data_IF_842721306573
#
_entry.id   IF_842721306573
#
_cell.length_a   1.000
_cell.length_b   1.000
_cell.length_c   1.000
_cell.angle_alpha   90.00
_cell.angle_beta   90.00
_cell.angle_gamma   90.00
#
_symmetry.space_group_name_H-M   'P 1'
#
loop_
_entity.id
_entity.type
_entity.pdbx_description
1 polymer ?
#
# COMPACT_ATOMS: atom_id res chain seq x y z
N UNK A 1 11.41 -40.43 -47.42
CA UNK A 1 12.65 -39.69 -46.62
C UNK A 1 12.42 -38.38 -47.24
N UNK A 2 12.19 -37.26 -46.76
CA UNK A 2 12.31 -36.03 -46.90
C UNK A 2 12.57 -35.34 -45.00
N UNK A 3 13.52 -33.81 -45.61
CA UNK A 3 13.52 -32.94 -44.53
C UNK A 3 14.70 -32.99 -43.22
N UNK A 4 15.56 -32.38 -43.47
CA UNK A 4 16.17 -31.71 -42.09
C UNK A 4 15.88 -31.15 -41.39
N UNK A 5 14.99 -30.64 -40.73
CA UNK A 5 14.55 -29.29 -40.10
C UNK A 5 15.55 -28.71 -39.34
N UNK A 6 15.83 -27.46 -39.65
CA UNK A 6 16.51 -26.43 -39.41
C UNK A 6 16.08 -26.21 -38.11
N UNK A 7 17.08 -25.72 -36.74
CA UNK A 7 16.86 -25.61 -35.60
C UNK A 7 16.36 -24.28 -35.36
N UNK A 8 15.13 -24.12 -34.72
CA UNK A 8 14.05 -22.65 -34.63
C UNK A 8 15.41 -22.50 -33.76
N UNK A 9 15.88 -20.48 -33.30
CA UNK A 9 16.61 -20.61 -32.20
C UNK A 9 15.30 -20.22 -31.29
N UNK A 10 15.80 -20.44 -29.90
CA UNK A 10 15.07 -20.60 -28.18
C UNK A 10 14.35 -18.63 -28.76
N UNK A 11 13.22 -18.75 -28.81
CA UNK A 11 12.48 -17.54 -28.51
C UNK A 11 12.26 -17.26 -27.66
N UNK A 12 13.45 -16.55 -26.54
CA UNK A 12 13.60 -16.16 -25.01
C UNK A 12 12.13 -14.76 -25.19
N UNK A 13 11.04 -15.12 -24.54
CA UNK A 13 9.69 -14.08 -24.33
C UNK A 13 10.78 -13.25 -23.64
N UNK A 14 10.43 -11.55 -24.35
CA UNK A 14 10.89 -10.37 -23.86
C UNK A 14 10.16 -10.16 -22.33
N UNK A 15 11.29 -10.84 -21.39
CA UNK A 15 11.01 -10.43 -19.80
C UNK A 15 11.38 -11.34 -18.80
N UNK A 16 12.60 -12.17 -19.41
CA UNK A 16 13.60 -12.97 -18.94
C UNK A 16 15.03 -13.11 -18.20
N UNK A 17 15.59 -11.21 -18.25
CA UNK A 17 16.17 -10.86 -17.29
C UNK A 17 16.10 -11.03 -15.69
N UNK A 18 16.78 -12.06 -15.33
CA UNK A 18 16.98 -11.78 -13.91
C UNK A 18 18.10 -10.98 -13.28
N UNK A 19 17.92 -10.10 -12.70
CA UNK A 19 18.74 -9.27 -12.35
C UNK A 19 19.95 -10.10 -10.80
N UNK A 20 21.19 -9.56 -11.26
CA UNK A 20 21.95 -9.91 -9.88
C UNK A 20 21.35 -8.81 -8.77
N UNK A 21 22.19 -8.88 -7.82
CA UNK A 21 21.49 -8.15 -6.66
C UNK A 21 22.09 -6.85 -6.91
N UNK A 22 23.11 -6.66 -7.62
CA UNK A 22 24.27 -5.42 -7.59
C UNK A 22 23.42 -4.60 -9.22
N UNK A 23 22.71 -5.17 -10.14
CA UNK A 23 22.17 -5.16 -11.25
C UNK A 23 20.51 -4.41 -10.84
N UNK A 24 20.23 -5.04 -9.62
CA UNK A 24 19.02 -4.49 -9.22
C UNK A 24 18.80 -3.49 -8.55
N UNK A 25 19.92 -2.86 -7.11
CA UNK A 25 20.31 -1.95 -6.93
C UNK A 25 20.45 -0.86 -7.79
N UNK A 26 21.17 -1.02 -9.38
CA UNK A 26 21.28 -0.36 -9.96
C UNK A 26 19.97 -0.07 -10.59
N UNK A 27 18.76 -0.18 -10.92
CA UNK A 27 17.72 0.26 -11.05
C UNK A 27 17.29 1.48 -10.53
N UNK A 28 17.84 1.45 -9.32
CA UNK A 28 16.95 2.33 -7.95
C UNK A 28 18.01 3.37 -8.24
N UNK A 29 19.51 3.17 -7.75
CA UNK A 29 20.44 4.00 -7.36
C UNK A 29 21.57 3.90 -7.83
N UNK A 30 22.58 5.40 -8.08
CA UNK A 30 23.43 5.28 -9.15
C UNK A 30 25.08 5.39 -7.72
N UNK A 31 24.71 5.44 -7.04
CA UNK A 31 25.42 5.67 -5.37
C UNK A 31 25.09 4.04 -4.71
N UNK A 32 25.90 3.64 -4.46
CA UNK A 32 25.64 2.24 -3.64
C UNK A 32 27.16 1.86 -2.60
N UNK A 33 26.85 2.46 -1.53
CA UNK A 33 27.32 2.23 -0.72
C UNK A 33 27.80 0.36 0.54
N UNK A 34 28.17 -0.05 0.40
CA UNK A 34 28.23 -1.76 1.17
C UNK A 34 28.38 -1.20 2.59
N UNK A 35 27.25 -1.85 3.60
CA UNK A 35 27.50 -2.06 4.97
C UNK A 35 28.43 -3.43 5.58
N UNK A 36 29.54 -2.68 6.50
CA UNK A 36 30.28 -3.85 6.78
C UNK A 36 29.62 -4.94 7.54
N UNK A 37 29.62 -5.91 6.51
CA UNK A 37 28.76 -7.35 6.99
C UNK A 37 29.44 -8.08 8.47
N UNK A 38 28.79 -8.34 9.22
CA UNK A 38 29.04 -8.98 10.36
C UNK A 38 30.05 -10.44 9.95
N UNK A 39 31.24 -10.31 10.82
CA UNK A 39 32.17 -11.25 11.01
C UNK A 39 32.05 -12.15 11.67
N UNK A 40 31.24 -13.22 11.96
CA UNK A 40 30.96 -14.49 13.00
C UNK A 40 31.76 -15.68 12.41
N UNK A 41 32.26 -16.38 13.12
CA UNK A 41 32.76 -18.06 12.61
C UNK A 41 31.66 -19.34 12.58
N UNK A 42 31.84 -19.70 11.53
CA UNK A 42 31.19 -20.70 11.67
C UNK A 42 31.51 -21.80 11.11
N UNK A 43 30.71 -22.60 11.85
CA UNK A 43 31.70 -24.15 11.17
C UNK A 43 31.64 -24.55 10.00
N UNK A 44 32.76 -25.32 9.89
CA UNK A 44 32.95 -26.10 8.27
C UNK A 44 31.39 -26.83 7.88
N UNK A 45 31.55 -26.46 6.50
CA UNK A 45 30.25 -26.91 6.03
C UNK A 45 28.74 -26.95 7.23
N UNK A 46 28.73 -25.47 7.15
CA UNK A 46 27.98 -25.02 8.08
C UNK A 46 27.44 -25.80 9.61
N UNK A 47 26.34 -25.08 9.86
CA UNK A 47 25.76 -25.86 11.58
C UNK A 47 25.31 -26.58 11.40
N UNK A 48 24.74 -27.81 10.58
CA UNK A 48 24.58 -28.90 10.23
C UNK A 48 25.81 -30.31 10.09
N UNK A 49 26.81 -29.85 9.50
CA UNK A 49 27.82 -30.42 8.87
C UNK A 49 27.26 -30.66 7.26
N UNK A 50 26.71 -30.29 6.93
CA UNK A 50 26.02 -30.73 5.70
C UNK A 50 27.44 -30.73 4.87
N UNK A 51 27.75 -31.69 4.35
CA UNK A 51 28.84 -32.75 3.46
C UNK A 51 28.76 -31.70 1.91
N UNK A 52 29.97 -30.72 1.52
CA UNK A 52 29.76 -30.36 0.47
C UNK A 52 29.33 -28.86 0.91
N UNK A 53 29.05 -28.65 1.43
CA UNK A 53 28.31 -26.73 2.21
C UNK A 53 29.48 -26.19 1.67
N UNK A 54 30.18 -26.01 2.08
CA UNK A 54 31.55 -24.95 1.79
C UNK A 54 32.12 -24.68 0.43
N UNK A 55 32.11 -26.26 -0.37
CA UNK A 55 32.41 -26.14 -1.78
C UNK A 55 31.44 -25.42 -2.11
N UNK A 56 29.61 -25.70 -2.23
CA UNK A 56 28.69 -24.87 -2.59
C UNK A 56 28.46 -23.54 -2.31
N UNK A 57 28.92 -22.98 -1.19
CA UNK A 57 29.16 -21.71 -0.94
C UNK A 57 30.17 -21.04 -1.85
N UNK A 58 31.45 -21.66 -2.14
CA UNK A 58 32.74 -21.41 -2.57
C UNK A 58 31.95 -21.18 -4.15
N UNK A 59 31.51 -22.08 -4.91
CA UNK A 59 31.30 -22.06 -5.77
C UNK A 59 30.01 -21.00 -6.64
N UNK A 60 29.34 -20.66 -5.27
CA UNK A 60 28.14 -19.58 -5.56
C UNK A 60 29.05 -18.18 -5.53
N UNK A 61 29.98 -18.05 -4.50
CA UNK A 61 30.90 -17.03 -4.73
C UNK A 61 31.71 -16.64 -5.96
N UNK A 62 32.12 -17.84 -6.27
CA UNK A 62 32.92 -17.71 -7.62
C UNK A 62 32.07 -16.92 -8.55
N UNK A 63 30.67 -17.90 -8.91
CA UNK A 63 29.38 -17.44 -9.70
C UNK A 63 29.07 -16.04 -9.85
N UNK A 64 29.10 -15.52 -8.67
CA UNK A 64 28.30 -14.41 -8.45
C UNK A 64 28.46 -13.06 -8.18
N UNK A 65 30.01 -13.03 -7.44
CA UNK A 65 30.65 -12.44 -6.72
C UNK A 65 31.15 -11.95 -5.67
N UNK A 66 29.34 -12.61 -5.18
CA UNK A 66 28.87 -12.09 -3.96
C UNK A 66 29.13 -13.28 -2.86
N UNK A 67 29.55 -12.72 -1.40
CA UNK A 67 30.04 -13.55 0.03
C UNK A 67 28.57 -14.04 0.28
N UNK A 68 27.35 -13.70 0.40
CA UNK A 68 26.11 -14.26 0.73
C UNK A 68 24.71 -13.85 -0.50
N UNK A 69 23.50 -14.44 0.20
CA UNK A 69 22.35 -13.86 -0.35
C UNK A 69 22.16 -13.02 -0.44
N UNK A 70 22.68 -11.98 -0.08
CA UNK A 70 22.40 -10.55 0.39
C UNK A 70 23.30 -9.76 0.15
N UNK A 71 23.65 -8.55 -0.45
CA UNK A 71 23.93 -7.54 -0.77
C UNK A 71 23.32 -6.40 0.45
N UNK A 72 23.96 -5.78 1.22
CA UNK A 72 23.10 -4.48 2.24
C UNK A 72 23.38 -3.45 2.30
N UNK A 73 23.70 -2.30 1.80
CA UNK A 73 24.23 -0.73 1.82
C UNK A 73 23.53 -0.14 2.09
N UNK A 74 23.65 1.69 1.70
CA UNK A 74 23.17 2.47 1.82
C UNK A 74 22.89 3.69 0.33
N UNK A 75 21.89 3.62 -0.22
CA UNK A 75 21.75 4.58 -1.39
C UNK A 75 21.40 5.81 -1.28
N UNK A 76 21.00 6.39 -2.14
CA UNK A 76 20.57 7.59 -2.39
C UNK A 76 19.48 7.29 -3.76
N UNK A 77 18.13 7.50 -3.68
CA UNK A 77 17.07 7.07 -4.55
C UNK A 77 16.24 8.54 -4.70
N UNK A 78 16.34 8.81 -6.08
CA UNK A 78 15.73 9.78 -6.99
C UNK A 78 16.80 10.52 -6.71
N UNK A 79 16.51 12.50 -7.19
CA UNK A 79 17.22 12.94 -7.01
C UNK A 79 18.32 13.38 -8.21
N UNK A 80 18.00 13.81 -9.06
CA UNK A 80 19.16 14.32 -10.14
C UNK A 80 19.92 15.23 -9.97
N UNK A 81 21.25 15.39 -9.52
CA UNK A 81 22.25 16.44 -10.12
C UNK A 81 21.81 16.82 -11.42
N UNK A 82 21.27 18.15 -11.44
CA UNK A 82 20.97 19.13 -12.69
C UNK A 82 19.84 19.18 -13.60
N UNK A 83 18.63 19.29 -12.81
CA UNK A 83 17.56 19.27 -13.21
C UNK A 83 17.07 20.80 -12.23
N UNK A 84 17.45 21.85 -12.68
CA UNK A 84 17.07 23.28 -11.71
C UNK A 84 15.48 23.82 -12.26
N UNK A 85 14.71 23.36 -11.23
CA UNK A 85 13.18 23.79 -11.17
C UNK A 85 12.46 23.78 -10.27
N UNK A 86 12.20 25.09 -9.23
CA UNK A 86 12.04 25.35 -8.10
C UNK A 86 11.27 24.08 -7.27
N UNK A 87 12.02 23.30 -6.55
CA UNK A 87 11.61 22.82 -4.78
C UNK A 87 12.76 21.94 -5.07
N UNK A 88 14.27 21.90 -4.83
CA UNK A 88 15.29 20.64 -5.02
C UNK A 88 14.96 20.21 -3.97
N UNK A 89 14.01 18.94 -3.94
CA UNK A 89 14.15 17.37 -3.23
C UNK A 89 15.36 16.63 -3.28
N UNK A 90 16.43 16.88 -2.72
CA UNK A 90 18.01 15.86 -3.10
C UNK A 90 17.04 14.54 -2.87
N UNK A 91 17.50 13.34 -3.43
CA UNK A 91 17.08 12.10 -3.33
C UNK A 91 16.94 11.60 -1.59
N UNK A 92 16.27 10.54 -2.07
CA UNK A 92 16.38 10.16 -0.26
C UNK A 92 17.01 9.04 -0.16
N UNK A 93 18.23 9.17 1.10
CA UNK A 93 18.75 7.80 1.70
C UNK A 93 18.19 7.20 1.99
N UNK A 94 18.69 5.69 1.97
CA UNK A 94 17.80 4.88 2.45
C UNK A 94 18.85 3.64 2.39
N UNK A 95 18.38 2.01 3.32
CA UNK A 95 19.39 1.28 3.55
C UNK A 95 18.65 0.42 2.39
N UNK A 96 19.44 0.17 1.35
CA UNK A 96 19.54 -0.94 0.74
C UNK A 96 19.41 -2.17 1.24
N UNK A 97 18.91 -3.40 0.69
CA UNK A 97 18.84 -5.02 1.07
C UNK A 97 18.36 -5.51 -0.13
N UNK A 98 19.44 -5.91 -0.86
CA UNK A 98 19.31 -6.12 -2.24
C UNK A 98 19.79 -8.37 -2.65
N UNK A 99 18.26 -8.92 -2.90
CA UNK A 99 19.31 -10.92 -2.77
C UNK A 99 20.19 -10.92 -4.30
N UNK A 100 20.85 -11.86 -3.75
CA UNK A 100 21.69 -12.65 -4.74
C UNK A 100 20.79 -14.13 -5.14
N UNK A 101 20.29 -13.96 -6.15
CA UNK A 101 19.13 -15.46 -6.39
C UNK A 101 20.54 -16.57 -6.97
N UNK A 102 21.99 -15.96 -7.51
CA UNK A 102 22.80 -16.70 -8.25
C UNK A 102 23.61 -17.54 -7.04
N UNK A 103 23.22 -16.93 -5.53
CA UNK A 103 24.18 -17.48 -4.09
C UNK A 103 22.97 -18.10 -3.89
N UNK A 104 23.25 -19.65 -3.96
CA UNK A 104 22.28 -20.95 -3.26
C UNK A 104 20.35 -20.48 -3.53
N UNK A 105 20.46 -20.09 -4.47
CA UNK A 105 18.76 -20.01 -4.55
C UNK A 105 18.17 -18.46 -4.07
N UNK A 106 18.96 -17.27 -3.80
CA UNK A 106 18.95 -16.37 -2.55
C UNK A 106 18.61 -17.21 -1.42
N UNK A 107 18.66 -17.94 -0.89
CA UNK A 107 18.43 -19.12 0.26
C UNK A 107 18.45 -17.66 1.80
N UNK A 108 17.57 -17.95 2.33
CA UNK A 108 17.94 -17.37 3.77
C UNK A 108 19.29 -18.22 4.94
N UNK A 109 19.98 -17.89 5.17
CA UNK A 109 21.01 -18.88 6.36
C UNK A 109 21.24 -17.74 7.21
N UNK A 110 22.12 -18.52 8.18
CA UNK A 110 22.30 -17.66 9.52
C UNK A 110 23.18 -16.47 9.40
N UNK A 111 24.36 -16.91 8.45
CA UNK A 111 25.16 -15.36 7.91
C UNK A 111 23.97 -14.81 7.07
N UNK A 112 22.78 -14.84 5.90
CA UNK A 112 21.83 -13.72 5.64
C UNK A 112 21.19 -13.17 7.26
N UNK A 113 20.94 -13.96 7.81
CA UNK A 113 19.94 -13.44 8.84
C UNK A 113 20.96 -11.85 9.35
N UNK A 114 22.85 -12.76 9.92
CA UNK A 114 23.08 -11.88 10.08
C UNK A 114 23.45 -10.31 9.60
N UNK A 115 23.42 -10.45 8.54
CA UNK A 115 23.17 -9.30 7.17
C UNK A 115 22.35 -8.01 7.43
N UNK A 116 21.29 -9.01 7.52
CA UNK A 116 19.50 -8.49 7.11
C UNK A 116 19.27 -7.58 8.74
N UNK A 117 19.91 -8.16 9.69
CA UNK A 117 19.63 -7.38 11.36
C UNK A 117 20.47 -6.90 11.52
N UNK A 118 21.84 -6.53 10.73
CA UNK A 118 23.06 -5.53 11.09
C UNK A 118 22.68 -4.17 9.62
N UNK A 119 21.63 -4.46 8.67
CA UNK A 119 20.83 -3.57 7.82
C UNK A 119 20.11 -3.12 8.49
N UNK A 120 19.21 -3.71 9.04
CA UNK A 120 17.89 -3.05 9.79
C UNK A 120 18.38 -2.59 11.03
N UNK A 121 19.34 -2.97 12.15
CA UNK A 121 20.04 -1.91 13.09
C UNK A 121 20.38 -0.47 12.76
N UNK A 122 21.28 -0.86 11.48
CA UNK A 122 21.74 0.71 10.75
C UNK A 122 20.78 0.89 10.35
N UNK A 123 19.89 1.24 9.70
CA UNK A 123 18.83 2.27 9.35
C UNK A 123 17.88 2.51 10.68
N UNK A 124 17.78 1.60 11.83
CA UNK A 124 17.22 2.47 12.75
C UNK A 124 18.28 3.59 13.60
N UNK A 125 19.60 3.01 13.42
CA UNK A 125 20.51 3.61 14.20
C UNK A 125 20.72 5.15 13.32
N UNK A 126 20.76 5.29 11.77
CA UNK A 126 20.77 6.33 11.04
C UNK A 126 19.25 7.02 10.61
N UNK A 127 18.24 6.36 11.04
CA UNK A 127 16.96 6.89 11.07
C UNK A 127 16.81 6.74 9.53
N UNK A 128 16.99 5.47 8.91
CA UNK A 128 16.66 5.72 7.15
C UNK A 128 15.73 5.05 7.54
N UNK A 129 15.07 5.41 6.47
CA UNK A 129 13.99 3.80 5.22
C UNK A 129 14.66 2.66 4.94
N UNK A 130 14.25 1.73 4.88
CA UNK A 130 14.37 0.19 4.60
C UNK A 130 13.94 -0.10 2.93
N UNK A 131 14.45 -0.02 2.15
CA UNK A 131 14.09 -1.01 0.67
C UNK A 131 14.50 -2.22 0.51
N UNK A 132 14.03 -3.06 0.51
CA UNK A 132 14.22 -4.72 0.23
C UNK A 132 14.02 -5.22 -1.36
N UNK A 133 15.34 -5.25 -2.02
CA UNK A 133 15.09 -6.37 -3.26
C UNK A 133 15.09 -7.04 -3.17
N UNK A 134 13.79 -7.92 -3.22
CA UNK A 134 13.40 -9.70 -2.95
C UNK A 134 13.97 -10.32 -4.08
N UNK A 135 14.41 -11.24 -3.80
CA UNK A 135 15.22 -12.56 -5.03
C UNK A 135 14.95 -13.88 -4.46
N UNK A 136 14.52 -14.78 -3.47
CA UNK A 136 14.87 -15.99 -3.19
C UNK A 136 13.78 -17.02 -3.35
N UNK A 137 14.43 -18.23 -3.00
CA UNK A 137 13.65 -19.36 -3.20
C UNK A 137 12.84 -19.85 -1.58
N UNK A 138 13.47 -18.48 -0.72
CA UNK A 138 13.37 -19.18 0.70
C UNK A 138 14.60 -19.47 2.13
N UNK A 139 14.02 -20.95 2.77
CA UNK A 139 15.28 -21.14 3.79
C UNK A 139 15.97 -21.63 3.32
N UNK A 140 17.24 -21.88 3.32
CA UNK A 140 18.70 -22.32 3.02
C UNK A 140 17.97 -23.89 3.65
N UNK A 141 18.28 -25.40 3.07
CA UNK A 141 18.22 -26.69 3.63
C UNK A 141 19.08 -26.99 3.93
N UNK A 142 20.30 -26.03 3.51
CA UNK A 142 21.99 -26.88 4.08
C UNK A 142 21.87 -26.49 5.61
N UNK A 143 21.57 -25.38 6.33
CA UNK A 143 21.19 -25.37 7.51
C UNK A 143 20.11 -25.32 8.69
N UNK A 144 18.79 -26.08 7.67
CA UNK A 144 17.68 -26.98 8.03
C UNK A 144 16.90 -25.64 9.21
N UNK A 145 16.57 -26.02 10.58
CA UNK A 145 16.04 -25.02 11.21
C UNK A 145 16.55 -24.26 11.56
N UNK A 146 17.97 -23.60 11.68
CA UNK A 146 18.44 -22.47 11.88
C UNK A 146 18.85 -21.65 11.36
N UNK A 147 18.22 -22.01 9.66
CA UNK A 147 17.85 -21.20 8.58
C UNK A 147 16.49 -20.51 8.88
N UNK A 148 15.80 -21.91 9.54
CA UNK A 148 14.19 -21.51 9.23
C UNK A 148 13.62 -20.14 10.98
N UNK A 149 14.92 -20.85 11.88
CA UNK A 149 14.62 -19.94 12.49
C UNK A 149 14.68 -18.11 12.37
N UNK A 150 15.59 -17.91 11.48
CA UNK A 150 16.04 -16.76 10.86
C UNK A 150 15.02 -15.73 10.76
N UNK A 151 13.73 -16.16 10.18
CA UNK A 151 12.69 -15.75 9.37
C UNK A 151 11.81 -14.66 10.62
N UNK A 152 12.30 -15.76 11.40
CA UNK A 152 11.50 -14.89 13.09
C UNK A 152 11.97 -13.72 13.18
N UNK A 153 14.06 -14.33 13.53
CA UNK A 153 14.47 -13.53 13.97
C UNK A 153 14.53 -11.94 12.63
N UNK A 154 13.93 -11.80 11.40
CA UNK A 154 13.99 -10.78 10.54
C UNK A 154 12.65 -10.33 10.48
N UNK A 155 11.80 -11.38 11.32
CA UNK A 155 10.06 -10.52 11.45
C UNK A 155 10.48 -9.45 13.13
N UNK A 156 11.22 -9.59 13.64
CA UNK A 156 11.64 -9.17 14.79
C UNK A 156 11.81 -7.54 14.35
N UNK A 157 12.77 -7.63 13.57
CA UNK A 157 13.89 -6.83 13.05
C UNK A 157 12.52 -5.14 12.27
N UNK A 158 11.73 -6.52 11.39
CA UNK A 158 10.69 -5.59 10.92
C UNK A 158 9.99 -5.05 11.87
N UNK A 159 9.59 -5.09 12.86
CA UNK A 159 8.58 -4.94 14.36
C UNK A 159 9.52 -3.49 14.63
N UNK A 160 10.91 -3.87 15.10
CA UNK A 160 11.84 -2.87 15.90
C UNK A 160 11.89 -1.27 15.06
N UNK A 161 11.99 -1.97 13.51
CA UNK A 161 11.42 -1.00 12.27
C UNK A 161 10.59 -0.08 12.09
N UNK A 162 9.11 -0.73 12.59
CA UNK A 162 8.00 -0.25 13.02
C UNK A 162 7.86 0.30 14.34
N UNK A 163 8.27 0.40 15.00
CA UNK A 163 8.30 0.97 16.23
C UNK A 163 9.35 2.51 16.31
N UNK A 164 10.59 2.35 15.40
CA UNK A 164 10.84 3.49 15.28
C UNK A 164 10.01 4.45 14.18
N UNK A 165 9.40 4.06 13.43
CA UNK A 165 8.50 4.84 12.73
C UNK A 165 9.36 4.89 10.93
N UNK A 166 9.78 4.00 10.80
CA UNK A 166 10.41 3.91 9.42
C UNK A 166 9.66 3.43 8.45
N UNK A 167 9.60 3.96 7.57
CA UNK A 167 8.64 2.68 6.51
C UNK A 167 9.76 1.64 5.84
N UNK A 168 8.81 0.55 5.31
CA UNK A 168 9.81 -0.46 4.70
C UNK A 168 8.77 -0.53 3.76
N UNK A 169 9.37 -0.78 2.33
CA UNK A 169 9.43 -1.08 1.18
C UNK A 169 10.18 -2.17 0.29
N UNK A 170 8.83 -2.94 -0.15
CA UNK A 170 9.22 -4.68 -0.48
C UNK A 170 9.28 -4.18 -2.33
N UNK A 171 10.26 -4.41 -3.21
CA UNK A 171 10.32 -4.80 -4.14
C UNK A 171 10.57 -6.56 -4.40
N UNK A 172 9.37 -7.24 -5.20
CA UNK A 172 9.48 -8.33 -5.46
C UNK A 172 9.81 -8.71 -6.89
N UNK A 173 11.02 -9.46 -6.35
CA UNK A 173 11.84 -10.23 -8.17
C UNK A 173 11.10 -11.42 -8.43
N UNK A 174 11.70 -11.97 -9.20
CA UNK A 174 11.64 -13.42 -10.09
C UNK A 174 13.16 -13.75 -9.23
N UNK A 175 12.68 -15.42 -8.28
CA UNK A 175 10.88 -15.67 -7.27
C UNK A 175 11.59 -15.15 -6.36
N UNK A 176 10.20 -14.90 -5.75
CA UNK A 176 9.98 -14.41 -4.55
C UNK A 176 9.07 -15.49 -3.47
N UNK A 177 9.92 -16.35 -3.09
CA UNK A 177 9.08 -17.58 -2.36
C UNK A 177 9.58 -17.97 -0.75
N UNK A 178 8.32 -18.54 -0.81
CA UNK A 178 8.34 -18.89 1.24
C UNK A 178 8.34 -18.28 2.02
N UNK A 179 9.61 -18.34 3.05
CA UNK A 179 10.01 -17.48 3.93
C UNK A 179 10.11 -15.90 3.85
N UNK A 180 10.96 -15.45 2.74
CA UNK A 180 11.20 -14.37 2.22
C UNK A 180 9.71 -12.90 2.08
N UNK A 181 9.04 -14.39 1.41
CA UNK A 181 7.80 -14.02 1.08
C UNK A 181 6.92 -13.06 1.93
N UNK A 182 7.10 -14.17 2.74
CA UNK A 182 6.20 -14.10 4.76
C UNK A 182 6.85 -13.17 5.75
N UNK A 183 8.43 -12.61 5.14
CA UNK A 183 8.74 -11.79 6.62
C UNK A 183 9.32 -11.03 5.86
N UNK A 184 9.39 -10.11 4.59
CA UNK A 184 10.23 -9.47 4.08
C UNK A 184 9.15 -8.40 3.26
N UNK A 185 8.27 -9.31 2.03
CA UNK A 185 7.65 -8.79 1.11
C UNK A 185 6.21 -8.89 1.60
N UNK A 186 5.41 -9.59 2.49
CA UNK A 186 4.20 -9.51 2.88
C UNK A 186 4.44 -8.49 3.76
N UNK A 187 5.31 -8.88 4.44
CA UNK A 187 5.92 -7.54 5.62
C UNK A 187 6.04 -6.37 5.56
N UNK A 188 5.84 -6.04 4.39
CA UNK A 188 6.38 -4.71 4.36
C UNK A 188 5.01 -3.83 4.16
N UNK A 189 5.44 -2.54 4.21
CA UNK A 189 4.19 -1.42 4.34
C UNK A 189 3.62 -0.84 2.90
N UNK A 190 4.94 -0.90 2.05
CA UNK A 190 4.54 -1.00 0.68
C UNK A 190 5.02 -2.03 -0.30
N UNK A 191 4.18 -2.35 -1.15
CA UNK A 191 4.62 -3.90 -1.84
C UNK A 191 4.65 -3.64 -3.44
N UNK A 192 5.69 -3.28 -4.35
CA UNK A 192 5.76 -3.38 -5.23
C UNK A 192 6.25 -4.59 -6.11
N UNK A 193 6.40 -4.84 -7.60
CA UNK A 193 6.77 -6.39 -7.99
C UNK A 193 7.10 -5.95 -9.35
N UNK A 194 8.60 -6.65 -9.70
CA UNK A 194 8.53 -6.44 -10.97
C UNK A 194 7.54 -7.35 -12.06
N UNK A 195 7.23 -6.93 -12.91
CA UNK A 195 6.64 -8.04 -14.32
C UNK A 195 7.18 -9.46 -14.66
N UNK A 196 5.68 -9.92 -14.28
CA UNK A 196 5.74 -11.45 -14.07
C UNK A 196 6.34 -12.23 -13.41
N UNK A 197 7.05 -11.47 -12.52
CA UNK A 197 8.30 -12.20 -11.22
C UNK A 197 6.99 -13.34 -10.57
N UNK A 198 7.45 -14.53 -10.52
CA UNK A 198 7.22 -15.36 -9.10
C UNK A 198 6.90 -15.35 -8.17
N UNK A 199 5.64 -14.75 -7.42
CA UNK A 199 5.41 -14.43 -5.99
C UNK A 199 4.88 -15.47 -5.36
N UNK A 200 4.66 -16.09 -4.15
CA UNK A 200 3.89 -17.23 -3.24
C UNK A 200 4.50 -17.71 -2.47
N UNK A 201 3.73 -18.08 -1.78
CA UNK A 201 4.34 -19.02 -0.59
C UNK A 201 4.86 -19.92 -0.61
N UNK A 202 4.38 -21.04 -1.45
CA UNK A 202 4.74 -22.39 -2.10
C UNK A 202 6.15 -22.56 -3.35
N UNK A 203 6.98 -22.17 -2.98
CA UNK A 203 8.53 -22.45 -4.41
C UNK A 203 8.15 -23.58 -5.30
N UNK A 204 8.03 -23.10 -6.86
CA UNK A 204 7.96 -24.16 -7.92
C UNK A 204 7.60 -25.47 -7.32
N UNK A 205 8.88 -25.99 -7.07
CA UNK A 205 8.95 -27.52 -7.00
C UNK A 205 8.55 -28.35 -5.93
N UNK A 206 7.56 -27.73 -4.98
CA UNK A 206 6.43 -28.10 -4.18
C UNK A 206 5.33 -27.42 -4.16
N UNK A 207 4.75 -27.05 -5.19
CA UNK A 207 3.54 -27.14 -5.43
C UNK A 207 2.52 -28.02 -5.87
N UNK A 208 1.40 -27.80 -5.54
CA UNK A 208 0.59 -29.41 -6.47
C UNK A 208 0.44 -29.52 -7.87
N UNK A 209 0.64 -30.52 -8.26
CA UNK A 209 0.45 -30.76 -9.95
C UNK A 209 -0.24 -30.32 -10.39
N UNK A 210 -1.50 -29.94 -10.05
CA UNK A 210 -3.16 -28.90 -10.80
C UNK A 210 -2.96 -27.95 -10.37
N UNK A 211 -1.79 -26.98 -9.65
CA UNK A 211 -1.68 -25.76 -8.78
C UNK A 211 -1.50 -24.94 -10.39
N UNK A 212 -2.93 -24.30 -10.15
CA UNK A 212 -2.57 -22.53 -11.38
C UNK A 212 -1.29 -21.83 -11.37
N UNK A 213 -0.34 -22.01 -12.16
CA UNK A 213 0.63 -21.06 -12.43
C UNK A 213 0.31 -19.53 -11.93
N UNK A 214 -0.70 -19.16 -12.76
CA UNK A 214 -1.09 -17.52 -12.42
C UNK A 214 -1.52 -17.36 -11.19
N UNK A 215 -1.17 -18.34 -10.28
CA UNK A 215 -1.94 -17.80 -9.11
C UNK A 215 -0.36 -17.61 -8.13
N UNK A 216 0.71 -17.90 -8.46
CA UNK A 216 1.71 -17.61 -8.22
C UNK A 216 2.92 -16.27 -8.93
N UNK A 217 2.51 -15.69 -9.78
CA UNK A 217 2.49 -14.06 -10.25
C UNK A 217 2.58 -13.15 -9.89
N UNK A 218 3.03 -11.99 -9.63
CA UNK A 218 2.92 -10.71 -9.15
C UNK A 218 1.19 -10.25 -9.78
N UNK A 219 1.13 -10.33 -11.25
CA UNK A 219 0.18 -9.75 -11.36
C UNK A 219 -1.40 -10.36 -10.47
N UNK A 220 -1.18 -11.77 -10.41
CA UNK A 220 -2.45 -12.63 -10.12
C UNK A 220 -2.55 -12.07 -8.54
N UNK A 221 -1.07 -11.99 -7.33
CA UNK A 221 -1.11 -11.15 -6.35
C UNK A 221 -1.62 -9.53 -6.23
N UNK A 222 -1.64 -8.94 -6.98
CA UNK A 222 -1.97 -7.78 -7.45
C UNK A 222 -3.66 -7.60 -7.31
N UNK A 223 -4.36 -8.67 -8.17
CA UNK A 223 -5.64 -8.87 -8.83
C UNK A 223 -6.35 -9.65 -6.79
N UNK A 224 -5.52 -10.21 -5.95
CA UNK A 224 -5.92 -10.61 -5.29
C UNK A 224 -5.85 -9.95 -3.88
N UNK A 225 -5.36 -8.75 -4.21
CA UNK A 225 -4.90 -7.43 -3.05
C UNK A 225 -3.64 -8.04 -2.20
N UNK A 226 -2.72 -8.48 -2.48
CA UNK A 226 -1.74 -8.89 -1.32
C UNK A 226 -0.31 -7.77 -1.55
N UNK A 227 -0.08 -7.42 -3.34
CA UNK A 227 1.05 -6.70 -3.13
C UNK A 227 -0.27 -5.40 -3.54
N UNK A 228 0.78 -3.83 -3.87
CA UNK A 228 0.01 -2.65 -4.17
C UNK A 228 0.61 -2.32 -5.78
N UNK A 229 1.56 -2.78 -6.57
CA UNK A 229 1.74 -2.61 -8.02
C UNK A 229 2.57 -3.21 -8.45
N UNK A 230 2.81 -3.52 -9.67
CA UNK A 230 3.69 -4.43 -10.67
C UNK A 230 3.77 -3.11 -11.67
N UNK A 231 5.19 -2.89 -11.42
CA UNK A 231 6.26 -1.87 -11.92
C UNK A 231 7.24 -2.14 -12.66
N UNK A 232 7.03 -1.79 -13.77
CA UNK A 232 7.98 -1.84 -14.85
C UNK A 232 9.83 -1.34 -14.35
N UNK A 233 11.03 -2.02 -15.23
CA UNK A 233 11.74 -1.78 -14.54
C UNK A 233 12.54 -0.54 -15.35
N UNK A 234 12.01 0.07 -15.92
CA UNK A 234 12.34 1.83 -16.79
C UNK A 234 12.02 2.66 -15.74
N UNK A 235 10.40 2.06 -14.98
CA UNK A 235 9.69 3.04 -14.18
C UNK A 235 9.98 3.31 -12.52
N UNK A 236 10.83 1.93 -12.30
CA UNK A 236 10.91 1.16 -10.73
C UNK A 236 11.52 2.68 -9.91
N UNK A 237 12.91 3.23 -10.51
CA UNK A 237 13.55 4.35 -9.84
C UNK A 237 12.59 5.21 -9.34
N UNK A 238 11.84 5.75 -10.24
CA UNK A 238 11.00 6.72 -10.27
C UNK A 238 9.74 6.58 -9.28
N UNK A 239 9.32 5.23 -9.33
CA UNK A 239 7.86 5.13 -8.48
C UNK A 239 9.18 4.63 -6.88
N UNK A 240 9.66 3.73 -6.80
CA UNK A 240 10.45 3.93 -4.90
C UNK A 240 10.91 5.15 -4.54
N UNK A 241 11.79 6.50 -5.66
CA UNK A 241 11.49 7.49 -5.22
C UNK A 241 10.37 8.30 -4.62
N UNK A 242 9.04 8.08 -5.26
CA UNK A 242 8.18 8.74 -4.95
C UNK A 242 7.46 8.10 -3.58
N UNK A 243 7.97 6.95 -3.27
CA UNK A 243 6.93 6.54 -2.04
C UNK A 243 8.20 6.83 -1.10
N UNK A 244 9.30 7.04 -1.32
CA UNK A 244 10.20 7.30 -0.12
C UNK A 244 10.11 8.56 0.34
N UNK A 245 9.91 9.35 -0.65
CA UNK A 245 9.62 11.16 -0.86
C UNK A 245 8.41 10.85 0.25
N UNK A 246 7.18 10.55 0.07
CA UNK A 246 5.95 10.63 0.14
C UNK A 246 6.27 9.74 2.32
N UNK A 247 6.85 8.90 2.30
CA UNK A 247 6.35 8.06 3.50
C UNK A 247 7.78 8.84 4.40
N UNK A 248 8.19 9.50 4.21
CA UNK A 248 9.60 9.81 5.04
C UNK A 248 9.95 11.89 5.18
N UNK A 249 9.12 12.23 4.90
CA UNK A 249 8.79 13.95 4.65
C UNK A 249 8.21 14.40 5.41
N UNK A 250 8.09 13.64 6.33
CA UNK A 250 6.89 14.21 7.57
C UNK A 250 7.21 15.53 8.41
N UNK A 251 7.11 16.43 8.55
CA UNK A 251 6.77 17.86 9.05
C UNK A 251 6.73 17.46 10.22
N UNK A 252 7.87 17.82 11.63
CA UNK A 252 7.13 17.91 12.71
C UNK A 252 5.95 18.86 13.21
N UNK A 253 6.25 19.54 12.81
CA UNK A 253 5.68 21.13 12.78
C UNK A 253 4.02 21.09 12.52
N UNK A 254 3.66 20.25 11.33
CA UNK A 254 2.58 19.84 10.27
C UNK A 254 2.11 18.24 11.25
N UNK A 255 2.67 17.09 11.57
CA UNK A 255 2.27 16.10 11.72
C UNK A 255 0.92 16.12 12.91
N UNK A 256 0.43 16.92 13.67
CA UNK A 256 -1.14 17.07 14.36
C UNK A 256 -1.47 17.97 13.94
N UNK A 257 -1.36 18.65 12.67
CA UNK A 257 -2.32 20.09 11.94
C UNK A 257 -3.27 18.84 11.04
N UNK A 258 -4.57 19.09 11.06
CA UNK A 258 -5.79 18.44 10.57
C UNK A 258 -5.26 18.94 8.92
N UNK A 259 -5.36 18.12 7.89
CA UNK A 259 -5.32 18.87 6.81
C UNK A 259 -6.64 19.31 6.36
N UNK A 260 -6.39 20.64 5.81
CA UNK A 260 -7.92 21.36 5.34
C UNK A 260 -8.48 20.92 4.55
N UNK A 261 -10.10 20.87 4.75
CA UNK A 261 -10.86 20.05 3.57
C UNK A 261 -10.56 20.06 2.21
N UNK A 262 -10.75 19.91 1.37
CA UNK A 262 -11.15 20.54 -0.04
C UNK A 262 -12.13 21.28 0.18
N UNK A 263 -12.13 22.58 -1.05
CA UNK A 263 -13.15 23.36 -1.46
C UNK A 263 -14.34 22.07 -2.38
N UNK A 264 -15.43 22.81 -2.16
CA UNK A 264 -16.73 22.36 -2.89
C UNK A 264 -15.91 22.65 -4.38
N UNK A 265 -16.26 21.59 -5.21
CA UNK A 265 -16.17 21.48 -6.96
C UNK A 265 -17.15 21.93 -7.50
N UNK A 266 -18.03 21.66 -6.90
CA UNK A 266 -19.62 21.67 -7.37
C UNK A 266 -19.81 23.36 -7.46
N UNK A 267 -20.05 23.90 -8.27
CA UNK A 267 -21.37 25.61 -7.96
C UNK A 267 -23.01 25.00 -8.01
N UNK A 268 -22.99 24.47 -6.21
CA UNK A 268 -24.75 23.53 -6.60
C UNK A 268 -25.19 24.51 -6.00
N UNK A 269 -26.45 25.49 -5.38
CA UNK A 269 -26.43 25.83 -4.55
C UNK A 269 -27.18 25.07 -3.21
N UNK A 270 -27.61 24.87 -1.60
CA UNK A 270 -27.82 24.19 -1.10
C UNK A 270 -29.34 23.32 -1.21
N UNK A 271 -29.42 22.42 -1.07
CA UNK A 271 -30.62 21.59 -1.57
C UNK A 271 -31.68 22.48 -0.42
N UNK A 272 -33.09 22.00 -1.29
CA UNK A 272 -33.99 22.84 -0.59
C UNK A 272 -34.96 21.87 0.37
N UNK A 273 -35.05 20.72 -0.19
CA UNK A 273 -35.80 19.37 0.47
C UNK A 273 -34.17 18.19 0.50
N UNK A 274 -34.98 17.32 1.37
CA UNK A 274 -34.03 15.87 1.68
C UNK A 274 -33.88 15.82 0.26
N UNK A 275 -35.03 15.38 -0.48
CA UNK A 275 -35.12 14.38 -1.53
C UNK A 275 -34.12 15.80 -2.80
N UNK A 276 -34.24 16.68 -2.73
CA UNK A 276 -33.17 17.69 -3.83
C UNK A 276 -31.51 16.74 -2.98
N UNK A 277 -31.49 17.16 -1.77
CA UNK A 277 -30.36 16.55 -1.52
C UNK A 277 -29.82 15.08 -2.32
N UNK A 278 -30.71 14.57 -1.87
CA UNK A 278 -30.29 12.55 -2.35
C UNK A 278 -30.22 12.95 -4.19
N UNK A 279 -31.47 13.97 -4.78
CA UNK A 279 -31.14 13.83 -6.05
C UNK A 279 -29.54 14.48 -6.55
N UNK A 280 -28.97 15.63 -5.89
CA UNK A 280 -27.88 16.15 -6.08
C UNK A 280 -26.63 15.47 -6.03
N UNK A 281 -26.69 14.44 -5.11
CA UNK A 281 -25.64 13.95 -4.39
C UNK A 281 -25.66 12.58 -5.13
N UNK A 282 -26.44 12.33 -6.09
CA UNK A 282 -26.76 10.96 -7.55
C UNK A 282 -26.51 11.73 -8.53
N UNK A 283 -26.45 12.94 -8.70
CA UNK A 283 -26.36 13.11 -10.26
C UNK A 283 -25.37 12.77 -10.66
N UNK A 284 -24.95 12.37 -11.82
CA UNK A 284 -23.92 12.06 -12.90
C UNK A 284 -22.97 12.78 -13.24
N UNK A 285 -23.01 14.09 -13.38
CA UNK A 285 -22.40 15.20 -13.65
C UNK A 285 -21.66 16.08 -12.41
N UNK A 286 -21.81 14.88 -11.10
CA UNK A 286 -21.01 15.67 -9.82
C UNK A 286 -19.63 15.37 -9.99
N UNK A 287 -19.08 15.93 -9.42
CA UNK A 287 -17.28 15.55 -9.48
C UNK A 287 -17.36 14.47 -8.04
N UNK A 288 -17.11 13.54 -8.56
CA UNK A 288 -16.75 12.19 -7.56
C UNK A 288 -15.33 12.62 -6.75
N UNK A 289 -14.57 11.33 -6.46
CA UNK A 289 -13.72 11.07 -5.88
C UNK A 289 -12.20 11.30 -6.55
N UNK A 290 -12.30 10.95 -7.63
CA UNK A 290 -10.84 10.94 -8.44
C UNK A 290 -10.86 12.68 -8.80
N UNK A 291 -11.72 13.58 -8.85
CA UNK A 291 -11.56 14.89 -9.42
C UNK A 291 -11.51 15.43 -7.89
N UNK A 292 -11.70 15.31 -6.94
CA UNK A 292 -11.55 16.19 -5.65
C UNK A 292 -9.98 15.45 -5.07
N UNK A 293 -9.38 13.91 -5.73
CA UNK A 293 -7.99 13.90 -5.22
C UNK A 293 -7.14 14.34 -6.55
N UNK A 294 -7.31 14.56 -7.87
CA UNK A 294 -6.70 15.62 -8.62
C UNK A 294 -6.73 17.31 -8.00
N UNK A 295 -7.66 17.77 -7.53
CA UNK A 295 -7.83 19.16 -7.31
C UNK A 295 -6.79 18.99 -6.16
N UNK A 296 -6.50 18.32 -5.04
CA UNK A 296 -5.88 18.47 -3.81
C UNK A 296 -4.66 18.38 -3.81
N UNK A 297 -4.18 17.01 -4.15
CA UNK A 297 -2.66 16.41 -4.53
C UNK A 297 -1.91 17.01 -5.88
N UNK A 298 -0.91 17.39 -5.22
CA UNK A 298 0.26 17.48 -7.17
C UNK A 298 0.58 16.59 -7.39
N UNK A 299 0.56 15.51 -6.15
CA UNK A 299 1.40 13.90 -6.81
C UNK A 299 0.69 13.01 -5.66
N UNK A 300 0.69 11.77 -6.09
CA UNK A 300 0.24 10.62 -5.12
C UNK A 300 0.32 9.46 -5.53
N UNK A 301 0.72 8.40 -4.74
CA UNK A 301 0.54 7.45 -4.96
C UNK A 301 -0.35 6.44 -4.05
N UNK A 302 -0.94 5.16 -4.57
CA UNK A 302 -1.79 4.56 -4.10
C UNK A 302 -1.74 2.85 -3.82
N UNK A 303 -2.19 2.76 -2.69
CA UNK A 303 -1.69 1.17 -2.14
C UNK A 303 -3.40 0.24 -2.46
N UNK A 304 -2.52 -0.53 -2.92
CA UNK A 304 -4.03 -1.73 -3.40
C UNK A 304 -4.53 -2.40 -2.37
N UNK A 305 -5.71 -3.63 -2.46
CA UNK A 305 -6.08 -4.93 -1.54
C UNK A 305 -5.95 -4.49 -0.47
N UNK A 306 -6.76 -5.86 0.58
CA UNK A 306 -6.36 -5.69 1.93
C UNK A 306 -5.54 -6.56 2.71
N UNK A 307 -4.63 -7.17 1.87
CA UNK A 307 -3.78 -8.47 2.21
C UNK A 307 -3.88 -9.43 2.84
N UNK A 308 -5.90 -9.75 2.32
CA UNK A 308 -6.38 -11.06 2.85
C UNK A 308 -6.99 -11.56 1.75
N UNK A 309 -7.09 -11.63 0.43
CA UNK A 309 -7.31 -12.29 -1.03
C UNK A 309 -8.50 -11.48 -1.47
N UNK A 310 -8.59 -10.04 -1.26
CA UNK A 310 -9.45 -9.03 -1.50
C UNK A 310 -8.85 -7.52 -1.83
N UNK A 311 -9.30 -6.98 -3.24
CA UNK A 311 -9.53 -5.14 -2.99
C UNK A 311 -10.86 -4.93 -3.84
N UNK A 312 -11.09 -3.38 -3.49
CA UNK A 312 -11.79 -2.72 -3.67
C UNK A 312 -11.70 -1.95 -4.62
N UNK A 313 -12.51 -1.60 -5.66
CA UNK A 313 -12.06 -1.03 -6.90
C UNK A 313 -13.09 0.38 -6.32
N UNK A 314 -13.94 0.38 -5.53
CA UNK A 314 -14.64 1.19 -4.94
C UNK A 314 -13.97 2.03 -3.91
N UNK A 315 -13.08 1.62 -3.36
CA UNK A 315 -12.11 2.31 -2.21
C UNK A 315 -10.62 2.55 -3.03
N UNK A 316 -10.19 3.68 -2.79
CA UNK A 316 -8.72 4.75 -3.34
C UNK A 316 -8.49 4.93 -1.97
N UNK A 317 -7.20 3.88 -1.42
CA UNK A 317 -6.09 4.21 -0.53
C UNK A 317 -4.67 4.74 -1.11
N UNK A 318 -4.38 5.81 -0.71
CA UNK A 318 -3.24 6.18 -0.57
C UNK A 318 -2.18 7.18 -0.11
N UNK A 319 -1.34 8.19 -0.82
CA UNK A 319 -0.65 9.15 0.20
C UNK A 319 -0.36 10.53 -0.99
N UNK A 320 -0.23 11.50 -0.62
CA UNK A 320 0.14 11.95 -2.08
C UNK A 320 0.39 14.01 -0.92
N UNK A 321 0.98 14.34 -2.10
CA UNK A 321 1.67 16.05 -1.69
C UNK A 321 0.14 17.01 -2.28
N UNK A 322 0.42 17.62 -0.80
CA UNK A 322 -0.66 19.24 -0.79
C UNK A 322 0.09 20.18 0.49
N UNK A 323 0.23 21.17 -0.23
CA UNK A 323 1.08 22.09 0.17
C UNK A 323 2.36 21.97 0.47
N UNK A 324 3.05 21.04 0.11
CA UNK A 324 4.61 20.94 0.09
C UNK A 324 4.56 19.61 1.29
N UNK A 325 3.54 19.62 1.97
CA UNK A 325 3.12 17.91 2.80
C UNK A 325 2.81 16.95 2.58
N UNK A 326 2.88 15.98 3.08
CA UNK A 326 2.32 14.50 2.50
C UNK A 326 1.26 14.18 3.43
N UNK A 327 -0.07 13.82 3.02
CA UNK A 327 -1.12 13.87 3.62
C UNK A 327 -1.66 12.39 2.96
N UNK A 328 -2.12 11.14 3.92
CA UNK A 328 -2.67 9.98 3.27
C UNK A 328 -4.06 10.48 3.14
N UNK A 329 -4.57 9.38 2.01
CA UNK A 329 -5.95 9.65 1.59
C UNK A 329 -7.01 8.23 1.69
N UNK A 330 -7.97 8.23 1.84
CA UNK A 330 -8.77 7.04 1.68
C UNK A 330 -9.83 7.70 1.11
N UNK A 331 -10.55 7.72 -0.33
CA UNK A 331 -11.73 7.91 -0.85
C UNK A 331 -13.00 6.78 -1.00
N UNK A 332 -14.26 6.63 -0.82
CA UNK A 332 -14.78 5.92 -1.43
C UNK A 332 -15.92 6.94 -2.98
N UNK A 333 -15.82 5.65 -3.84
CA UNK A 333 -15.89 6.05 -5.58
C UNK A 333 -17.70 5.98 -5.71
N UNK A 334 -18.65 6.42 -4.81
CA UNK A 334 -20.00 6.29 -5.00
C UNK A 334 -20.62 4.91 -5.55
N UNK A 335 -19.72 3.54 -4.62
CA UNK A 335 -20.29 2.41 -4.90
C UNK A 335 -20.66 1.86 -3.59
N UNK A 336 -21.11 0.89 -3.29
CA UNK A 336 -21.54 0.01 -1.97
C UNK A 336 -19.90 -0.65 -2.10
N UNK A 337 -19.56 0.23 -0.16
CA UNK A 337 -18.32 -0.53 -0.03
C UNK A 337 -18.06 -1.43 0.24
N UNK A 338 -17.06 -2.74 -0.16
CA UNK A 338 -17.03 -3.95 0.01
C UNK A 338 -15.84 -4.01 1.36
N UNK A 339 -15.98 -5.39 2.12
CA UNK A 339 -14.88 -5.71 3.28
C UNK A 339 -13.89 -5.54 2.97
N UNK A 340 -13.47 -5.81 1.84
CA UNK A 340 -12.20 -5.26 1.57
C UNK A 340 -11.16 -3.93 1.18
N UNK A 341 -12.29 -3.37 1.10
CA UNK A 341 -12.13 -2.09 0.74
C UNK A 341 -12.07 -1.60 2.52
N UNK A 342 -12.82 -1.49 3.28
CA UNK A 342 -12.57 -1.06 4.61
C UNK A 342 -11.38 -1.67 5.15
N UNK A 343 -10.86 -2.93 5.23
CA UNK A 343 -10.34 -3.37 5.56
C UNK A 343 -8.37 -2.47 4.87
N UNK A 344 -8.65 -2.58 3.54
CA UNK A 344 -7.62 -1.22 2.91
C UNK A 344 -7.59 -0.06 3.40
N UNK A 345 -8.69 0.72 4.22
CA UNK A 345 -8.68 1.97 4.63
C UNK A 345 -8.17 1.90 6.28
N UNK A 346 -8.76 0.92 6.43
CA UNK A 346 -8.03 0.03 8.01
C UNK A 346 -6.78 0.47 8.19
N UNK A 347 -5.59 -0.41 7.13
CA UNK A 347 -4.15 -0.50 6.56
C UNK A 347 -3.99 0.76 6.63
N UNK A 348 -4.81 1.66 6.17
CA UNK A 348 -3.97 3.09 5.65
C UNK A 348 -3.58 4.12 6.78
N UNK A 349 -5.50 3.70 7.51
CA UNK A 349 -4.90 4.52 8.80
C UNK A 349 -3.79 4.26 9.94
N UNK A 350 -3.99 3.40 9.67
CA UNK A 350 -2.58 2.35 11.00
C UNK A 350 -1.00 2.97 10.44
N UNK A 351 -1.04 2.69 8.70
CA UNK A 351 0.13 3.25 8.48
C UNK A 351 0.84 4.59 8.57
N UNK A 352 -0.56 5.91 8.31
CA UNK A 352 0.28 7.16 8.50
C UNK A 352 -0.20 7.07 9.81
N UNK A 353 -1.03 6.84 10.98
CA UNK A 353 -0.80 6.66 12.28
C UNK A 353 0.43 6.50 12.74
N UNK A 354 1.08 5.29 12.72
CA UNK A 354 2.89 5.25 12.61
C UNK A 354 3.94 6.37 12.16
N UNK A 355 3.28 6.29 10.97
CA UNK A 355 4.47 7.37 10.08
C UNK A 355 4.29 8.86 10.36
N UNK A 356 3.18 9.10 11.09
CA UNK A 356 2.98 10.55 11.59
C UNK A 356 2.04 11.57 10.82
N UNK A 357 1.51 10.76 10.00
CA UNK A 357 1.03 11.37 8.53
C UNK A 357 -0.10 11.56 8.81
N UNK A 358 -0.58 13.11 8.30
CA UNK A 358 -2.49 13.42 8.88
C UNK A 358 -3.09 12.76 7.62
N UNK A 359 -4.47 12.33 7.68
CA UNK A 359 -5.71 11.67 7.11
C UNK A 359 -6.56 11.97 6.83
N UNK A 360 -6.69 12.56 5.09
CA UNK A 360 -7.93 13.08 4.69
C UNK A 360 -8.76 12.08 4.09
N UNK A 361 -10.03 11.85 4.53
CA UNK A 361 -11.42 11.00 4.15
C UNK A 361 -12.31 11.41 3.22
N UNK A 362 -12.91 10.94 2.06
CA UNK A 362 -13.37 11.34 1.08
C UNK A 362 -14.68 10.33 1.06
N UNK A 363 -16.29 11.18 1.55
CA UNK A 363 -16.90 9.96 1.94
C UNK A 363 -17.90 10.19 0.42
N UNK A 364 -18.22 9.33 -0.52
CA UNK A 364 -19.25 8.84 -1.42
C UNK A 364 -19.52 7.10 -1.31
N UNK A 365 -20.72 6.70 -1.19
CA UNK A 365 -21.01 5.57 -0.88
C UNK A 365 -22.62 5.40 -0.20
N UNK A 366 -23.04 4.89 -1.47
CA UNK A 366 -24.92 4.17 -0.68
C UNK A 366 -25.01 3.64 0.62
N UNK A 367 -23.73 2.97 1.19
CA UNK A 367 -23.49 2.31 2.17
C UNK A 367 -22.66 1.10 2.30
N UNK A 368 -22.32 0.25 2.87
CA UNK A 368 -22.02 -1.12 2.95
C UNK A 368 -22.61 -1.72 2.00
N UNK A 369 -21.57 -2.83 1.43
CA UNK A 369 -21.95 -4.03 0.32
C UNK A 369 -22.42 -5.03 1.47
N UNK A 370 -23.66 -5.47 1.41
CA UNK A 370 -24.48 -6.00 2.30
C UNK A 370 -25.24 -7.47 1.31
N UNK A 371 -24.68 -7.82 0.34
CA UNK A 371 -25.02 -9.20 -0.13
C UNK A 371 -24.25 -10.38 0.44
N UNK A 372 -24.58 -11.85 0.25
CA UNK A 372 -24.11 -12.92 0.65
C UNK A 372 -22.58 -13.23 0.67
N UNK A 373 -21.82 -12.38 -0.51
CA UNK A 373 -19.96 -12.65 -1.02
C UNK A 373 -19.22 -11.54 0.33
N UNK A 374 -20.04 -10.59 0.31
CA UNK A 374 -19.78 -9.37 1.49
C UNK A 374 -20.22 -10.12 2.51
N UNK A 375 -21.18 -11.07 3.09
CA UNK A 375 -21.12 -11.30 4.27
C UNK A 375 -20.30 -12.68 5.07
N UNK A 376 -20.04 -13.25 3.60
CA UNK A 376 -19.09 -14.87 3.78
C UNK A 376 -17.66 -13.68 4.11
N UNK A 377 -17.14 -12.66 3.64
CA UNK A 377 -16.30 -12.02 3.21
C UNK A 377 -16.00 -11.17 4.59
N UNK A 378 -17.05 -10.78 5.87
CA UNK A 378 -17.59 -10.78 6.90
C UNK A 378 -17.30 -8.91 7.36
N UNK A 379 -18.02 -9.01 6.26
CA UNK A 379 -18.57 -7.08 6.52
C UNK A 379 -18.15 -6.57 7.99
N UNK A 380 -19.24 -7.31 8.86
CA UNK A 380 -19.34 -6.75 10.33
C UNK A 380 -17.66 -6.45 10.91
N UNK A 381 -16.92 -7.58 10.84
CA UNK A 381 -15.79 -7.32 10.67
C UNK A 381 -14.99 -6.45 10.41
N UNK A 382 -14.83 -6.55 8.99
CA UNK A 382 -14.13 -5.40 8.34
C UNK A 382 -14.42 -4.07 8.88
N UNK A 383 -15.93 -3.73 9.14
CA UNK A 383 -16.37 -2.31 9.44
C UNK A 383 -15.94 -1.99 10.70
N UNK A 384 -16.01 -2.96 11.69
CA UNK A 384 -15.06 -2.82 13.05
C UNK A 384 -13.68 -2.48 12.62
N UNK A 385 -13.07 -2.73 12.21
CA UNK A 385 -11.59 -2.73 11.68
C UNK A 385 -11.34 -1.53 11.91
N UNK A 386 -12.08 -0.98 10.74
CA UNK A 386 -11.95 0.95 10.63
C UNK A 386 -12.48 1.45 11.44
N UNK A 387 -13.30 1.12 12.13
CA UNK A 387 -13.61 1.86 13.07
C UNK A 387 -12.43 2.10 14.38
N UNK A 388 -12.24 0.88 14.67
CA UNK A 388 -11.37 1.04 15.50
C UNK A 388 -9.76 1.25 15.01
N UNK A 389 -9.76 1.38 14.19
CA UNK A 389 -8.51 2.16 13.06
C UNK A 389 -8.26 3.70 13.52
N UNK A 390 -9.89 4.24 12.69
CA UNK A 390 -9.97 5.68 12.67
C UNK A 390 -10.07 5.88 14.30
N UNK A 391 -10.89 5.47 15.47
CA UNK A 391 -10.64 6.09 16.80
C UNK A 391 -9.40 5.99 17.49
N UNK A 392 -8.49 4.91 16.93
CA UNK A 392 -7.00 4.98 17.82
C UNK A 392 -6.19 5.86 17.09
N UNK A 393 -6.59 6.41 16.28
CA UNK A 393 -5.46 7.47 15.15
C UNK A 393 -4.77 8.13 16.00
N UNK A 394 -3.35 8.39 15.99
CA UNK A 394 -3.03 9.35 16.98
C UNK A 394 -2.65 10.41 16.08
N UNK A 395 -2.99 10.74 14.85
CA UNK A 395 -2.88 11.73 13.82
C UNK A 395 -4.72 12.39 13.08
N UNK A 396 -4.15 13.44 13.43
CA UNK A 396 -5.84 14.13 12.71
C UNK A 396 -6.33 13.82 11.53
N UNK A 397 -7.86 13.06 11.42
CA UNK A 397 -8.54 12.82 10.43
C UNK A 397 -9.41 14.07 10.16
N UNK A 398 -9.17 14.50 8.67
CA UNK A 398 -10.51 15.41 8.13
C UNK A 398 -11.38 14.51 7.05
N UNK A 399 -12.66 14.27 7.08
CA UNK A 399 -13.43 13.83 6.26
C UNK A 399 -14.07 14.73 5.50
N UNK A 400 -14.56 14.55 4.73
CA UNK A 400 -15.62 15.61 3.54
C UNK A 400 -16.39 14.28 2.87
N UNK A 401 -17.47 14.96 3.31
CA UNK A 401 -19.17 13.80 2.65
C UNK A 401 -18.98 14.85 1.16
N UNK A 402 -18.73 14.22 0.10
CA UNK A 402 -18.60 14.52 -1.28
C UNK A 402 -19.72 14.32 -2.40
N UNK A 403 -20.99 13.23 -1.63
CA UNK A 403 -21.56 12.71 -2.38
C UNK A 403 -22.40 12.06 -1.84
N UNK A 404 -23.03 11.12 -1.53
CA UNK A 404 -23.89 9.40 -0.90
C UNK A 404 -22.64 9.56 0.58
N UNK A 405 -23.89 9.80 1.46
CA UNK A 405 -22.92 9.42 3.10
C UNK A 405 -23.99 8.28 3.38
N UNK A 406 -23.76 7.17 2.82
CA UNK A 406 -25.01 5.87 3.49
C UNK A 406 -24.36 5.32 4.80
N UNK A 407 -25.22 5.44 6.03
CA UNK A 407 -25.34 4.46 7.11
C UNK A 407 -23.77 4.48 7.94
N UNK A 408 -23.62 3.25 8.35
CA UNK A 408 -22.14 2.62 8.89
C UNK A 408 -21.27 2.50 7.81
N UNK A 409 -21.41 2.23 6.30
CA UNK A 409 -20.57 2.49 5.09
C UNK A 409 -19.87 3.55 5.00
N UNK A 410 -20.36 4.85 5.15
CA UNK A 410 -20.18 6.05 4.87
C UNK A 410 -19.48 6.54 6.41
N UNK A 411 -20.19 6.25 8.23
CA UNK A 411 -19.35 6.85 9.00
C UNK A 411 -18.69 5.54 9.57
N UNK A 412 -17.74 4.58 8.99
CA UNK A 412 -17.21 3.88 9.43
C UNK A 412 -15.64 5.15 8.56
N UNK A 413 -15.33 5.49 7.47
CA UNK A 413 -14.43 6.56 7.28
C UNK A 413 -14.50 8.05 8.09
N UNK A 414 -16.14 8.16 8.17
CA UNK A 414 -15.87 9.58 9.05
C UNK A 414 -14.85 9.78 9.97
N UNK A 415 -14.34 11.13 10.14
CA UNK A 415 -13.64 11.61 11.68
C UNK A 415 -15.09 12.02 12.55
N UNK A 416 -14.62 11.78 13.65
CA UNK A 416 -15.54 11.93 14.81
C UNK A 416 -15.45 13.67 14.56
N UNK A 417 -16.26 14.58 15.17
CA UNK A 417 -15.72 15.98 15.27
C UNK A 417 -15.02 16.95 14.15
N UNK A 418 -14.55 16.29 13.49
CA UNK A 418 -13.97 17.04 12.04
C UNK A 418 -14.53 16.30 10.81
N UNK A 419 -15.82 16.31 10.57
CA UNK A 419 -16.24 16.35 9.30
C UNK A 419 -16.71 17.08 8.54
N UNK A 420 -17.00 17.14 7.62
CA UNK A 420 -17.17 18.18 6.81
C UNK A 420 -18.30 17.87 5.35
N UNK A 421 -19.04 18.57 5.07
CA UNK A 421 -19.45 17.98 4.14
C UNK A 421 -19.73 19.28 2.70
N UNK A 422 -20.02 18.76 1.33
CA UNK A 422 -20.37 19.61 0.53
C UNK A 422 -21.48 19.87 0.16
N UNK A 423 -21.85 21.00 -0.84
CA UNK A 423 -23.49 21.94 -0.85
C UNK A 423 -24.26 20.21 -1.61
N UNK A 424 -23.53 20.05 -2.36
CA UNK A 424 -24.17 19.20 -3.47
C UNK A 424 -24.40 17.06 -2.62
N UNK A 425 -24.08 17.14 -1.47
CA UNK A 425 -24.09 15.48 -0.92
C UNK A 425 -25.27 15.68 0.30
N UNK A 426 -25.21 14.48 0.58
CA UNK A 426 -25.92 14.15 2.22
C UNK A 426 -25.07 13.08 2.81
N UNK A 427 -25.99 13.19 3.96
CA UNK A 427 -25.16 11.88 4.86
C UNK A 427 -26.66 11.64 5.94
N UNK A 428 -26.56 10.58 5.72
CA UNK A 428 -27.86 9.65 6.49
C UNK A 428 -27.69 7.92 6.97
N UNK A 429 -28.85 7.99 7.86
CA UNK A 429 -28.44 6.59 8.91
C UNK A 429 -28.86 5.62 7.94
N UNK A 430 -29.66 5.75 6.88
CA UNK A 430 -29.75 4.85 5.15
C UNK A 430 -30.41 5.29 4.37
N UNK A 431 -30.07 5.14 3.44
CA UNK A 431 -30.49 5.49 1.95
C UNK A 431 -32.48 5.65 2.26
N UNK A 432 -33.04 6.99 1.86
CA UNK A 432 -34.56 7.12 2.36
C UNK A 432 -35.60 6.21 1.94
N UNK A 433 -35.02 5.84 0.62
CA UNK A 433 -36.02 4.40 0.45
C UNK A 433 -35.69 3.58 0.71
N UNK A 434 -34.86 2.83 1.73
CA UNK A 434 -34.65 1.75 2.51
C UNK A 434 -35.41 2.21 3.75
N UNK A 435 -35.27 3.17 4.47
CA UNK A 435 -35.80 4.09 5.59
C UNK A 435 -37.61 3.71 5.65
N UNK A 436 -37.95 4.34 4.50
CA UNK A 436 -39.11 3.98 4.43
C UNK A 436 -39.83 2.48 4.04
N UNK A 437 -39.16 1.79 3.73
CA UNK A 437 -39.60 0.08 3.82
C UNK A 437 -39.55 0.07 5.16
N UNK A 438 -37.70 -0.07 6.16
CA UNK A 438 -38.01 -0.32 7.27
C UNK A 438 -38.91 0.08 7.98
N UNK A 439 -39.71 0.86 7.88
CA UNK A 439 -40.44 1.77 8.90
C UNK A 439 -42.39 1.74 8.12
N UNK A 440 -42.09 0.77 7.38
CA UNK A 440 -43.51 0.22 6.47
C UNK A 440 -44.06 1.23 5.65
N UNK A 441 -43.24 2.22 5.14
CA UNK A 441 -44.17 3.33 4.50
C UNK A 441 -44.28 3.47 3.63
N UNK A 442 -45.65 3.71 2.60
CA UNK A 442 -46.00 3.90 1.20
C UNK A 442 -45.17 4.63 0.57
N UNK A 443 -44.56 3.99 -0.89
CA UNK A 443 -43.32 4.57 -1.60
C UNK A 443 -43.65 5.91 -2.09
N UNK A 444 -44.52 6.77 -1.92
CA UNK A 444 -44.82 8.11 -1.80
C UNK A 444 -44.41 8.80 -1.05
N UNK A 445 -44.32 8.20 0.38
CA UNK A 445 -43.80 9.32 1.38
C UNK A 445 -42.07 9.11 1.41
N UNK A 446 -41.75 8.45 0.42
CA UNK A 446 -40.14 8.63 0.64
C UNK A 446 -39.50 10.08 0.60
N UNK A 447 -40.23 10.97 -0.13
CA UNK A 447 -39.59 12.03 -0.19
C UNK A 447 -39.46 12.87 1.06
N UNK A 448 -41.02 12.82 1.72
CA UNK A 448 -41.26 13.23 2.91
C UNK A 448 -40.48 12.53 4.41
N UNK A 449 -39.90 11.56 4.09
CA UNK A 449 -39.21 10.68 4.82
C UNK A 449 -37.57 10.85 4.74
N UNK A 450 -37.14 11.37 3.42
CA UNK A 450 -35.89 11.83 3.46
C UNK A 450 -35.79 13.31 4.36
N UNK A 451 -36.54 14.15 4.31
CA UNK A 451 -37.13 15.12 4.52
C UNK A 451 -37.20 14.96 6.38
N UNK A 452 -37.40 14.36 6.80
CA UNK A 452 -37.20 13.83 8.58
C UNK A 452 -36.40 13.24 8.91
N UNK A 453 -35.30 12.80 8.03
CA UNK A 453 -34.18 12.40 8.02
C UNK A 453 -33.44 13.01 8.51
N UNK A 454 -33.52 14.53 7.95
CA UNK A 454 -32.96 15.86 7.74
C UNK A 454 -30.97 15.21 7.82
N UNK A 455 -31.43 14.85 6.88
CA UNK A 455 -29.97 14.44 5.66
C UNK A 455 -29.07 15.57 4.74
N UNK A 456 -29.80 16.63 4.74
CA UNK A 456 -29.05 17.34 3.99
C UNK A 456 -28.07 18.28 4.66
N UNK A 457 -27.48 18.94 3.97
CA UNK A 457 -25.53 19.47 4.68
C UNK A 457 -25.79 20.23 5.67
N UNK A 458 -26.81 21.63 5.41
CA UNK A 458 -27.39 22.22 6.21
C UNK A 458 -27.98 21.75 7.78
N UNK A 459 -28.27 20.74 7.39
CA UNK A 459 -29.62 19.90 8.62
C UNK A 459 -28.23 19.37 9.47
N UNK A 460 -27.50 19.09 8.98
CA UNK A 460 -26.01 18.02 8.97
C UNK A 460 -25.22 19.26 10.31
N UNK A 461 -24.83 20.12 9.85
CA UNK A 461 -24.50 21.03 10.02
C UNK A 461 -25.60 21.53 11.47
N UNK A 462 -26.30 22.07 11.66
CA UNK A 462 -27.17 22.07 12.81
C UNK A 462 -27.29 21.11 13.78
N UNK A 463 -27.10 19.70 13.28
CA UNK A 463 -27.24 18.71 14.34
C UNK A 463 -26.08 18.61 15.16
N UNK A 464 -24.78 19.15 14.42
CA UNK A 464 -23.81 18.93 14.86
C UNK A 464 -22.72 17.80 14.38
N UNK A 465 -23.48 17.24 13.38
CA UNK A 465 -22.93 15.52 13.04
C UNK A 465 -21.55 16.05 11.79
N UNK A 466 -21.87 17.50 11.41
CA UNK A 466 -20.71 17.91 10.55
C UNK A 466 -20.25 19.48 10.77
N UNK A 467 -18.99 19.39 10.72
CA UNK A 467 -18.64 20.77 11.69
C UNK A 467 -19.18 22.13 10.63
N UNK A 468 -19.08 22.00 9.24
CA UNK A 468 -19.77 22.75 8.22
C UNK A 468 -20.08 22.12 6.64
N UNK A 469 -20.01 23.14 5.85
CA UNK A 469 -20.05 22.87 4.74
C UNK A 469 -19.42 23.74 4.02
N UNK A 470 -18.74 23.02 3.27
CA UNK A 470 -17.30 23.44 2.46
C UNK A 470 -17.49 24.52 1.45
N UNK A 471 -16.95 25.83 1.36
CA UNK A 471 -17.28 26.91 0.20
C UNK A 471 -16.09 26.33 -0.78
N UNK A 472 -16.95 26.79 -2.11
CA UNK A 472 -16.19 26.89 -3.59
C UNK A 472 -14.73 27.58 -3.46
N UNK A 473 -13.48 27.29 -3.76
CA UNK A 473 -13.03 28.05 -4.37
C UNK A 473 -13.06 29.56 -4.82
N UNK A 474 -12.42 30.93 -3.83
CA UNK A 474 -12.92 31.54 -4.74
C UNK A 474 -12.08 32.01 -6.01
N UNK A 475 -13.05 32.49 -7.13
CA UNK A 475 -11.98 32.91 -8.14
C UNK A 475 -10.91 33.69 -8.14
N UNK A 476 -9.97 33.38 -8.09
CA UNK A 476 -8.93 34.17 -8.33
C UNK A 476 -8.77 35.19 -9.41
N UNK A 477 -9.42 36.12 -8.86
CA UNK A 477 -8.99 37.33 -10.22
C UNK A 477 -7.58 37.21 -10.59
N UNK A 478 -7.54 37.07 -11.92
CA UNK A 478 -5.83 36.91 -12.69
C UNK A 478 -5.67 38.21 -12.94
#
# INVERSE_FOLDING_TARGET
MPDGGTGRPGSGRPGDARFTAREAVALLADDFHELVSPTAEYAPDGPLSWQGYDDSRARAAARTGEQESVVCGTATVGGTEGVGGDNGVGGTRCVLISFEFGFLGGSLGERTGDRLEAAYTYAREQRLPVVSLIATGGSRMQEGMRALAQLQRVAWQSVLTREARLPQLAVLRDPTTGGGWATLGAGADVILALPGAQVGFAGARVRPQDADPYAYTAEAQLEGGAIDAVVAPDRLRAEVALWLELLTTVDPATERVAPPPPHALAATPLPRTGWDAVQQARAPERPRAQAYLDAYFTRRAAISGDRCGGADPGMVCGFGKHDGRTVAYAAQCGTATRPAGFRTAARLVRLAGRLRIPVLTLVDTPGAANDAEAERAAAGAAIADLFAAVAASPVPITSLVIGEGGSGGALALAAPDNTWATPDSYFSVIAPELAAAILKRPGDEIRSTADQLRLRPQDLAELGVVRGIVEQEPEQTR
#
